data_IF_405209633081
#
_entry.id   IF_405209633081
#
_cell.length_a   1.000
_cell.length_b   1.000
_cell.length_c   1.000
_cell.angle_alpha   90.00
_cell.angle_beta   90.00
_cell.angle_gamma   90.00
#
_symmetry.space_group_name_H-M   'P 1'
#
loop_
_entity.id
_entity.type
_entity.pdbx_description
1 polymer ?
#
# COMPACT_ATOMS: atom_id res chain seq x y z
N UNK A 1 2.56 -13.42 0.13
CA UNK A 1 1.85 -12.36 -0.76
C UNK A 1 1.37 -12.97 -2.21
N UNK A 2 0.04 -12.27 -2.28
CA UNK A 2 -0.81 -12.71 -2.99
C UNK A 2 -0.94 -11.23 -3.99
N UNK A 3 -2.35 -11.73 -4.93
CA UNK A 3 -2.72 -10.45 -5.75
C UNK A 3 -3.31 -9.32 -4.85
N UNK A 4 -3.88 -9.75 -3.94
CA UNK A 4 -4.81 -9.16 -2.69
C UNK A 4 -3.89 -7.80 -2.37
N UNK A 5 -2.97 -8.98 -1.55
CA UNK A 5 -1.80 -7.94 -0.76
C UNK A 5 -1.20 -7.17 -1.36
N UNK A 6 -0.84 -6.80 -2.87
CA UNK A 6 -0.70 -5.64 -3.90
C UNK A 6 -1.64 -5.01 -4.18
N UNK A 7 -2.81 -5.24 -4.26
CA UNK A 7 -3.67 -4.11 -4.39
C UNK A 7 -4.12 -3.16 -3.14
N UNK A 8 -3.38 -4.07 -1.73
CA UNK A 8 -4.25 -2.97 -0.54
C UNK A 8 -3.25 -1.80 -0.63
N UNK A 9 -1.73 -1.94 -0.90
CA UNK A 9 -1.30 -0.66 -1.44
C UNK A 9 -1.80 0.16 -2.41
N UNK A 10 -2.27 -0.10 -3.17
CA UNK A 10 -2.73 0.80 -4.45
C UNK A 10 -4.55 1.59 -3.43
N UNK A 11 -4.73 0.55 -2.63
CA UNK A 11 -6.26 0.82 -2.16
C UNK A 11 -5.99 1.88 -0.74
N UNK A 12 -5.27 2.29 -0.17
CA UNK A 12 -4.44 3.02 0.99
C UNK A 12 -4.61 4.35 0.21
N UNK A 13 -4.30 4.43 -1.18
CA UNK A 13 -3.87 5.79 -1.87
C UNK A 13 -5.09 6.79 -2.05
N UNK A 14 -6.24 5.62 -2.26
CA UNK A 14 -8.03 6.23 -2.83
C UNK A 14 -8.19 6.89 -1.51
N UNK A 15 -9.33 7.55 -1.55
CA UNK A 15 -9.55 8.72 -0.79
C UNK A 15 -10.29 7.73 0.53
N UNK A 16 -10.49 7.81 2.13
CA UNK A 16 -9.49 8.34 2.86
C UNK A 16 -8.44 8.99 2.71
N UNK A 17 -7.87 7.97 1.99
CA UNK A 17 -5.97 8.41 2.36
C UNK A 17 -5.37 7.69 3.20
N UNK A 18 -3.82 7.90 3.17
CA UNK A 18 -2.79 7.05 4.45
C UNK A 18 -3.12 7.39 5.52
N UNK A 19 -3.20 8.38 6.57
CA UNK A 19 -3.37 8.64 7.47
C UNK A 19 -5.06 8.19 7.89
N UNK A 20 -6.15 8.27 6.90
CA UNK A 20 -7.05 7.95 7.87
C UNK A 20 -6.96 6.56 7.86
N UNK A 21 -6.34 5.64 6.46
CA UNK A 21 -6.28 4.33 6.74
C UNK A 21 -5.23 3.61 8.17
N UNK A 22 -4.05 4.53 8.60
CA UNK A 22 -3.13 4.31 9.42
C UNK A 22 -4.00 4.54 10.78
N UNK A 23 -4.48 5.65 11.37
CA UNK A 23 -5.78 5.55 12.44
C UNK A 23 -6.94 4.64 12.36
N UNK A 24 -7.34 3.74 11.26
CA UNK A 24 -8.60 3.11 11.23
C UNK A 24 -8.06 1.71 10.95
N UNK A 25 -6.86 1.60 10.12
CA UNK A 25 -7.26 0.14 10.11
C UNK A 25 -5.53 -0.42 9.95
N UNK A 26 -4.66 -0.38 11.35
CA UNK A 26 -3.79 0.01 11.44
C UNK A 26 -2.73 -1.38 10.88
N UNK A 27 -4.00 -2.72 10.74
CA UNK A 27 -3.20 -4.25 9.88
C UNK A 27 -3.42 -4.37 8.62
N UNK A 28 -4.04 -3.11 8.34
CA UNK A 28 -4.01 -3.36 6.54
C UNK A 28 -2.71 -2.25 5.98
N UNK A 29 -2.95 -1.11 6.66
CA UNK A 29 -1.46 -0.52 7.06
C UNK A 29 -0.18 -1.12 7.04
N UNK A 30 -0.07 -1.84 8.27
CA UNK A 30 0.91 -2.58 8.37
C UNK A 30 1.22 -3.59 7.26
N UNK A 31 0.55 -4.28 6.58
CA UNK A 31 0.05 -5.15 5.34
C UNK A 31 0.61 -4.19 3.98
N UNK A 32 0.39 -3.07 3.75
CA UNK A 32 0.99 -2.01 2.78
C UNK A 32 1.90 -1.17 3.09
N UNK A 33 2.68 -1.33 4.06
CA UNK A 33 3.88 -0.46 4.02
C UNK A 33 5.15 -2.02 3.93
N UNK A 34 4.90 -3.12 4.34
CA UNK A 34 5.77 -4.58 4.34
C UNK A 34 5.40 -4.84 2.73
N UNK A 35 4.68 -4.56 1.82
CA UNK A 35 4.63 -4.44 0.24
C UNK A 35 5.53 -3.55 -0.36
N UNK A 36 5.15 -2.26 0.70
CA UNK A 36 5.95 -1.35 -0.47
C UNK A 36 7.36 -1.09 -0.05
N UNK A 37 7.81 -2.05 0.85
CA UNK A 37 9.55 -2.76 0.97
C UNK A 37 10.10 -4.06 -0.03
N UNK A 38 9.27 -4.10 -0.79
CA UNK A 38 9.70 -4.87 -1.76
C UNK A 38 9.76 -4.74 -2.80
N UNK A 39 11.36 -5.11 -3.10
CA UNK A 39 11.67 -4.05 -4.16
C UNK A 39 11.61 -4.88 -5.90
N UNK A 40 10.60 -5.80 -5.75
CA UNK A 40 9.64 -6.29 -7.10
C UNK A 40 8.67 -5.21 -7.40
N UNK A 41 8.17 -4.91 -6.25
CA UNK A 41 7.46 -3.64 -6.46
C UNK A 41 7.28 -2.35 -6.94
N UNK A 42 8.68 -1.70 -6.56
CA UNK A 42 9.26 -0.28 -6.61
C UNK A 42 9.33 -0.04 -8.03
N UNK A 43 9.38 -0.58 -8.97
CA UNK A 43 9.30 -0.25 -10.46
C UNK A 43 7.41 0.13 -11.18
N UNK A 44 6.63 -0.93 -10.37
CA UNK A 44 4.95 -0.11 -10.92
C UNK A 44 5.08 0.78 -9.77
N UNK A 45 5.13 0.89 -8.55
CA UNK A 45 4.69 1.49 -7.11
C UNK A 45 5.33 2.85 -7.77
N UNK A 46 6.56 3.14 -7.92
CA UNK A 46 6.91 4.48 -8.77
C UNK A 46 6.24 5.31 -9.54
N UNK A 47 6.63 4.53 -10.86
CA UNK A 47 5.69 4.66 -11.76
C UNK A 47 4.07 5.37 -11.55
N UNK A 48 3.48 4.61 -10.71
CA UNK A 48 2.10 5.16 -10.06
C UNK A 48 2.30 6.11 -8.80
N UNK A 49 3.19 6.78 -8.27
CA UNK A 49 3.79 8.13 -7.41
C UNK A 49 3.11 7.24 -5.77
N UNK A 50 3.35 6.00 -5.79
CA UNK A 50 2.60 5.58 -4.34
C UNK A 50 3.70 5.51 -3.77
N UNK A 51 5.05 5.58 -3.77
CA UNK A 51 6.06 5.25 -3.12
C UNK A 51 7.27 6.24 -4.21
#
# INVERSE_FOLDING_TARGET
MTLIDAYIVVMRTWGPRHDWFAANTPKITAIADAMCQRPELHKVLKANEII
#
